data_IF_919442234064
#
_entry.id   IF_919442234064
#
_cell.length_a   1.000
_cell.length_b   1.000
_cell.length_c   1.000
_cell.angle_alpha   90.00
_cell.angle_beta   90.00
_cell.angle_gamma   90.00
#
_symmetry.space_group_name_H-M   'P 1'
#
loop_
_entity.id
_entity.type
_entity.pdbx_description
1 polymer ?
#
# COMPACT_ATOMS: atom_id res chain seq x y z
N UNK A 1 -8.99 29.21 -3.70
CA UNK A 1 -9.21 27.95 -3.93
C UNK A 1 -10.24 26.79 -3.20
N UNK A 2 -10.41 27.00 -2.09
CA UNK A 2 -11.41 26.02 -1.64
C UNK A 2 -12.87 26.09 -1.43
N UNK A 3 -13.41 27.17 -1.50
CA UNK A 3 -14.26 28.35 -2.55
C UNK A 3 -14.95 27.62 -3.67
N UNK A 4 -13.90 27.39 -4.84
CA UNK A 4 -13.73 26.64 -6.26
C UNK A 4 -14.28 25.38 -6.71
N UNK A 5 -13.32 24.63 -5.08
CA UNK A 5 -13.48 23.15 -4.88
C UNK A 5 -15.07 22.84 -4.55
N UNK A 6 -15.83 23.89 -3.15
CA UNK A 6 -16.84 23.80 -2.98
C UNK A 6 -17.95 24.07 -4.27
N UNK A 7 -17.88 24.72 -4.84
CA UNK A 7 -18.55 25.22 -5.96
C UNK A 7 -18.87 24.46 -6.77
N UNK A 8 -18.01 23.63 -7.17
CA UNK A 8 -17.58 22.65 -8.70
C UNK A 8 -18.60 21.46 -7.82
N UNK A 9 -17.99 20.87 -6.83
CA UNK A 9 -18.72 19.47 -6.58
C UNK A 9 -20.17 19.78 -5.65
N UNK A 10 -20.81 20.88 -5.47
CA UNK A 10 -22.01 21.18 -5.15
C UNK A 10 -22.67 20.56 -6.36
N UNK A 11 -22.25 20.77 -7.38
CA UNK A 11 -22.92 20.99 -9.01
C UNK A 11 -22.73 19.27 -9.80
N UNK A 12 -21.84 18.86 -9.58
CA UNK A 12 -21.13 17.73 -10.27
C UNK A 12 -20.61 16.77 -9.12
N UNK A 13 -21.05 15.54 -9.97
CA UNK A 13 -20.47 14.35 -8.58
C UNK A 13 -19.81 13.00 -9.21
N UNK A 14 -19.52 13.14 -10.67
CA UNK A 14 -18.98 12.03 -11.26
C UNK A 14 -17.14 12.35 -11.04
N UNK A 15 -16.54 13.19 -10.86
CA UNK A 15 -15.22 12.73 -10.47
C UNK A 15 -15.07 12.18 -9.31
N UNK A 16 -13.52 10.83 -9.81
CA UNK A 16 -13.19 10.08 -8.82
C UNK A 16 -11.68 10.61 -8.27
N UNK A 17 -11.26 11.63 -9.36
CA UNK A 17 -9.58 12.08 -9.10
C UNK A 17 -9.52 13.53 -8.81
N UNK A 18 -8.67 13.79 -8.08
CA UNK A 18 -8.52 15.34 -7.70
C UNK A 18 -6.89 15.52 -7.83
N UNK A 19 -6.50 16.18 -8.57
CA UNK A 19 -5.27 16.46 -8.94
C UNK A 19 -4.95 17.79 -8.26
N UNK A 20 -4.20 17.71 -7.78
CA UNK A 20 -3.31 19.59 -6.75
C UNK A 20 -1.73 19.00 -7.38
N UNK A 21 -1.33 20.56 -7.20
CA UNK A 21 -0.19 21.17 -7.41
C UNK A 21 0.81 20.20 -6.83
N UNK A 22 0.63 20.40 -4.92
CA UNK A 22 1.41 20.15 -4.02
C UNK A 22 0.33 19.83 -2.79
N UNK A 23 1.68 18.86 -2.16
CA UNK A 23 0.74 18.23 -0.73
C UNK A 23 -0.39 19.43 0.05
N UNK A 24 0.31 20.72 0.29
CA UNK A 24 -1.01 22.05 0.54
C UNK A 24 -1.82 21.65 0.07
N UNK A 25 -2.21 22.16 -0.99
CA UNK A 25 -3.69 22.50 -1.95
C UNK A 25 -4.30 20.81 -2.12
N UNK A 26 -3.44 19.55 -1.72
CA UNK A 26 -4.04 18.45 -1.40
C UNK A 26 -5.07 18.41 -0.63
N UNK A 27 -4.01 18.52 0.77
CA UNK A 27 -4.89 18.63 2.08
C UNK A 27 -5.87 19.95 1.91
N UNK A 28 -5.69 20.72 1.74
CA UNK A 28 -6.97 21.83 1.45
C UNK A 28 -8.24 21.40 0.72
N UNK A 29 -8.07 20.75 -0.40
CA UNK A 29 -9.21 19.82 -0.84
C UNK A 29 -10.08 18.61 -0.17
N UNK A 30 -8.88 17.90 0.20
CA UNK A 30 -9.17 16.93 1.25
C UNK A 30 -10.53 17.07 2.71
N UNK A 31 -9.89 18.49 3.28
CA UNK A 31 -10.97 19.11 4.57
C UNK A 31 -12.11 19.22 4.03
N UNK A 32 -11.90 20.04 2.53
CA UNK A 32 -13.24 20.56 2.04
C UNK A 32 -14.48 19.52 1.44
N UNK A 33 -13.71 18.63 0.94
CA UNK A 33 -14.69 17.10 0.20
C UNK A 33 -15.41 16.48 1.82
N UNK A 34 -14.66 16.44 2.44
CA UNK A 34 -14.72 15.53 3.60
C UNK A 34 -15.59 16.08 4.03
N UNK A 35 -15.48 17.71 4.03
CA UNK A 35 -16.84 18.29 4.34
C UNK A 35 -18.21 18.04 3.96
N UNK A 36 -18.19 18.04 2.68
CA UNK A 36 -19.25 17.93 1.83
C UNK A 36 -19.58 16.09 1.84
N UNK A 37 -18.97 15.45 2.18
CA UNK A 37 -19.42 14.22 2.81
C UNK A 37 -18.93 13.26 1.90
N UNK A 38 -17.99 13.16 0.97
CA UNK A 38 -17.26 12.44 0.24
C UNK A 38 -16.10 11.96 1.17
N UNK A 39 -15.81 10.58 0.90
CA UNK A 39 -14.95 9.59 1.31
C UNK A 39 -13.32 9.57 0.70
N UNK A 40 -12.83 10.73 1.21
CA UNK A 40 -11.46 11.03 0.24
C UNK A 40 -10.03 10.24 0.88
N UNK A 41 -9.41 10.00 -0.47
CA UNK A 41 -8.37 9.15 -0.30
C UNK A 41 -7.37 9.88 -0.70
N UNK A 42 -6.13 10.79 0.43
CA UNK A 42 -5.33 11.86 -0.37
C UNK A 42 -3.82 10.58 -0.04
N UNK A 43 -3.26 10.59 -1.47
CA UNK A 43 -1.97 9.96 -1.87
C UNK A 43 -0.72 11.13 -1.13
N UNK A 44 -0.30 10.91 -0.85
CA UNK A 44 1.39 11.26 -0.01
C UNK A 44 2.02 11.83 -0.90
N UNK A 45 2.78 12.91 -0.94
CA UNK A 45 3.81 13.46 -1.87
C UNK A 45 5.07 12.29 -1.92
N UNK A 46 4.74 11.73 -3.15
CA UNK A 46 5.72 10.63 -3.50
C UNK A 46 7.01 11.13 -4.02
N UNK A 47 8.04 11.24 -3.34
CA UNK A 47 9.75 12.11 -3.73
C UNK A 47 10.57 11.35 -4.27
N UNK A 48 10.28 10.10 -4.57
CA UNK A 48 11.30 8.81 -5.40
C UNK A 48 11.50 9.06 -6.43
N UNK A 49 12.50 9.01 -7.13
CA UNK A 49 12.48 9.33 -8.47
C UNK A 49 12.70 7.68 -8.74
N UNK A 50 12.97 7.33 -10.67
CA UNK A 50 13.00 6.27 -10.59
C UNK A 50 14.08 5.18 -10.59
N UNK A 51 14.27 4.22 -10.22
CA UNK A 51 15.46 3.94 -9.54
C UNK A 51 16.33 4.14 -8.16
N UNK A 52 15.44 5.08 -7.12
CA UNK A 52 16.34 4.92 -6.30
C UNK A 52 15.47 4.39 -5.18
N UNK A 53 16.52 3.75 -4.36
CA UNK A 53 16.50 2.89 -3.28
C UNK A 53 15.30 3.62 -2.50
N UNK A 54 14.03 2.66 -2.20
CA UNK A 54 12.83 2.88 -1.83
C UNK A 54 12.58 3.06 -0.04
N UNK A 55 13.57 1.74 0.35
CA UNK A 55 14.13 1.83 1.71
C UNK A 55 14.61 3.24 2.37
N UNK A 56 14.94 4.43 1.72
CA UNK A 56 15.14 5.77 2.27
C UNK A 56 13.54 6.65 2.03
N UNK A 57 12.23 6.02 1.43
CA UNK A 57 11.36 6.45 1.04
C UNK A 57 10.02 5.50 1.42
N UNK A 58 10.60 4.77 2.77
CA UNK A 58 9.62 3.88 3.68
C UNK A 58 8.61 4.43 3.64
N UNK A 59 8.20 5.62 4.73
CA UNK A 59 7.20 6.12 4.85
C UNK A 59 6.29 6.81 3.95
N UNK A 60 6.85 7.12 2.73
CA UNK A 60 5.89 7.83 1.77
C UNK A 60 5.57 6.63 0.70
N UNK A 61 6.29 5.21 0.79
CA UNK A 61 5.87 3.80 0.34
C UNK A 61 4.64 3.62 0.87
N UNK A 62 5.31 3.18 2.23
CA UNK A 62 3.74 2.95 3.12
C UNK A 62 2.45 3.60 3.34
N UNK A 63 2.65 5.10 3.24
CA UNK A 63 1.21 6.03 3.27
C UNK A 63 0.69 5.45 1.90
N UNK A 64 1.23 5.78 0.29
CA UNK A 64 1.02 5.50 -0.76
C UNK A 64 0.31 4.07 -1.20
N UNK A 65 0.91 2.97 -0.41
CA UNK A 65 -0.05 1.75 -0.17
C UNK A 65 -0.84 1.61 0.53
N UNK A 66 -1.00 1.93 1.27
CA UNK A 66 -1.73 2.10 2.47
C UNK A 66 -3.48 3.11 1.86
N UNK A 67 -2.85 4.73 1.07
CA UNK A 67 -4.47 5.54 0.18
C UNK A 67 -4.84 4.35 -0.40
N UNK A 68 -3.89 3.64 -1.40
CA UNK A 68 -4.67 2.57 -2.40
C UNK A 68 -5.48 1.51 -1.67
N UNK A 69 -4.81 1.22 -1.16
CA UNK A 69 -5.51 -0.13 -0.35
C UNK A 69 -7.23 0.71 0.28
N UNK A 70 -7.06 1.30 0.93
CA UNK A 70 -8.06 1.99 1.37
C UNK A 70 -9.18 2.62 0.14
N UNK A 71 -8.56 2.98 -0.73
CA UNK A 71 -9.63 3.82 -1.85
C UNK A 71 -10.33 2.99 -2.89
N UNK A 72 -9.40 1.38 -3.09
CA UNK A 72 -9.95 0.21 -3.58
C UNK A 72 -10.76 -0.10 -2.99
N UNK A 73 -10.78 -0.37 -1.49
CA UNK A 73 -11.28 -1.01 -0.95
C UNK A 73 -12.79 -0.33 -0.76
N UNK A 74 -13.11 1.02 -0.62
CA UNK A 74 -13.93 2.01 -0.60
C UNK A 74 -15.08 1.54 -1.88
N UNK A 75 -16.24 0.95 -0.71
CA UNK A 75 -17.70 1.37 -2.12
C UNK A 75 -18.30 2.14 -1.85
N UNK A 76 -18.34 3.54 -0.93
CA UNK A 76 -19.13 4.24 -1.35
C UNK A 76 -19.15 5.23 -2.56
N UNK A 77 -20.24 5.41 -2.39
CA UNK A 77 -20.89 6.42 -4.29
C UNK A 77 -20.10 7.73 -4.20
N UNK A 78 -19.20 8.24 -2.82
CA UNK A 78 -19.11 9.62 -3.28
C UNK A 78 -17.59 9.94 -2.50
N UNK A 79 -16.60 8.61 -3.19
CA UNK A 79 -15.30 8.14 -2.99
C UNK A 79 -14.49 8.99 -3.89
N UNK A 80 -13.81 9.81 -3.70
CA UNK A 80 -12.82 10.53 -4.26
C UNK A 80 -10.95 9.95 -3.87
N UNK A 81 -10.28 9.54 -4.87
CA UNK A 81 -9.19 10.13 -4.85
C UNK A 81 -8.06 11.37 -5.19
N UNK A 82 -7.06 11.78 -4.43
CA UNK A 82 -7.05 13.20 -3.85
C UNK A 82 -5.32 13.19 -4.14
N UNK A 83 -4.94 13.83 -4.98
CA UNK A 83 -3.14 13.76 -5.44
C UNK A 83 -2.54 14.63 -5.66
N UNK A 84 -1.45 15.43 -4.95
CA UNK A 84 -0.22 15.94 -5.25
C UNK A 84 -0.08 15.38 -6.88
N UNK A 85 0.21 16.29 -7.85
CA UNK A 85 0.77 15.87 -9.82
C UNK A 85 1.86 15.30 -9.46
N UNK A 86 3.09 15.34 -8.79
CA UNK A 86 4.28 14.55 -8.61
C UNK A 86 4.10 13.08 -8.27
N UNK A 87 3.37 12.71 -7.39
CA UNK A 87 2.55 11.03 -7.55
C UNK A 87 2.01 10.42 -8.56
N UNK A 88 1.24 11.05 -9.01
CA UNK A 88 0.52 10.66 -10.59
C UNK A 88 1.53 10.72 -11.57
N UNK A 89 2.65 11.03 -11.74
CA UNK A 89 3.98 11.13 -12.30
C UNK A 89 4.64 9.38 -12.98
N UNK A 90 3.94 8.69 -11.39
CA UNK A 90 4.30 7.18 -11.78
C UNK A 90 3.33 6.55 -11.77
N UNK A 91 3.54 5.43 -12.80
CA UNK A 91 1.99 4.32 -12.33
C UNK A 91 2.11 4.20 -10.96
N UNK A 92 0.67 3.60 -10.93
CA UNK A 92 0.83 3.23 -9.48
C UNK A 92 0.16 1.49 -9.41
N UNK A 93 0.68 0.91 -8.01
CA UNK A 93 -0.34 -0.39 -8.34
C UNK A 93 -1.77 -0.85 -8.48
N UNK A 94 -1.95 -1.49 -9.55
CA UNK A 94 -3.27 -1.87 -9.87
C UNK A 94 -4.11 -2.81 -8.55
N UNK A 95 -5.27 -2.11 -8.13
CA UNK A 95 -6.30 -2.98 -7.29
C UNK A 95 -6.37 -4.23 -6.48
N UNK A 96 -5.91 -5.06 -7.82
CA UNK A 96 -5.44 -6.74 -7.59
C UNK A 96 -4.30 -7.03 -6.68
N UNK A 97 -3.48 -6.10 -6.46
CA UNK A 97 -2.20 -6.18 -6.07
C UNK A 97 -2.61 -5.88 -4.41
N UNK A 98 -3.54 -5.82 -3.56
CA UNK A 98 -4.25 -5.44 -2.49
C UNK A 98 -5.40 -6.03 -2.42
N UNK A 99 -4.56 -7.99 -2.83
CA UNK A 99 -5.76 -8.73 -2.27
C UNK A 99 -5.44 -9.32 -0.80
N UNK A 100 -6.52 -10.08 -0.43
CA UNK A 100 -5.86 -10.19 1.42
C UNK A 100 -6.61 -11.56 1.52
N UNK A 101 -5.70 -12.36 2.89
CA UNK A 101 -5.77 -13.32 3.16
C UNK A 101 -6.68 -13.62 4.43
N UNK A 102 -7.59 -13.98 4.83
CA UNK A 102 -8.56 -14.04 6.12
C UNK A 102 -8.06 -15.42 6.92
N UNK A 103 -7.81 -15.41 7.87
CA UNK A 103 -7.36 -16.47 8.56
C UNK A 103 -8.41 -16.88 9.76
N UNK A 104 -9.13 -17.86 10.05
CA UNK A 104 -9.99 -17.74 11.39
C UNK A 104 -9.74 -18.92 12.37
N UNK A 105 -10.41 -19.34 13.02
CA UNK A 105 -9.98 -20.20 14.45
C UNK A 105 -10.65 -21.39 13.30
N UNK A 106 -10.23 -22.79 13.35
CA UNK A 106 -10.10 -24.12 12.84
C UNK A 106 -10.37 -24.12 11.04
N UNK A 107 -9.28 -22.91 10.51
CA UNK A 107 -9.13 -23.56 9.18
C UNK A 107 -7.78 -23.39 9.57
N UNK A 108 -7.34 -24.67 8.12
CA UNK A 108 -6.13 -25.48 8.15
C UNK A 108 -4.89 -24.54 7.31
N UNK A 109 -4.03 -24.50 7.50
CA UNK A 109 -2.99 -23.72 6.93
C UNK A 109 -2.05 -24.65 6.39
N UNK A 110 -1.85 -24.72 5.26
CA UNK A 110 -0.22 -25.52 4.19
C UNK A 110 0.67 -24.26 4.34
N UNK A 111 1.15 -24.76 5.80
CA UNK A 111 2.53 -24.19 6.10
C UNK A 111 3.64 -24.05 5.00
N UNK A 112 3.85 -24.43 4.38
CA UNK A 112 5.05 -24.07 2.82
C UNK A 112 4.24 -22.98 2.11
N UNK A 113 3.26 -23.09 1.37
CA UNK A 113 2.11 -22.66 0.49
C UNK A 113 2.21 -21.20 1.29
N UNK A 114 2.03 -20.67 2.51
CA UNK A 114 1.61 -19.58 3.62
C UNK A 114 2.80 -19.02 3.38
N UNK A 115 4.27 -19.82 3.93
CA UNK A 115 5.20 -18.86 3.77
C UNK A 115 5.76 -18.69 2.03
N UNK A 116 5.65 -18.87 1.44
CA UNK A 116 5.83 -18.81 0.03
C UNK A 116 4.90 -17.59 -0.30
N UNK A 117 3.63 -17.45 0.37
CA UNK A 117 2.78 -16.45 0.12
C UNK A 117 3.15 -15.11 0.46
N UNK A 118 3.64 -15.34 1.78
CA UNK A 118 4.42 -13.79 2.12
C UNK A 118 5.17 -13.35 2.01
N UNK A 119 6.70 -14.51 1.42
CA UNK A 119 7.27 -14.05 0.82
C UNK A 119 7.08 -13.26 -0.81
N UNK A 120 6.35 -13.58 -1.59
CA UNK A 120 5.74 -12.64 -2.55
C UNK A 120 4.82 -11.80 -2.19
N UNK A 121 3.97 -11.95 -1.05
CA UNK A 121 3.66 -10.45 -0.44
C UNK A 121 4.86 -9.48 0.26
N UNK A 122 5.94 -9.45 0.25
CA UNK A 122 6.56 -8.65 0.53
C UNK A 122 6.70 -8.81 2.04
N UNK A 123 6.94 -9.77 2.49
CA UNK A 123 6.68 -9.54 4.33
C UNK A 123 8.38 -10.52 4.75
N UNK A 124 9.09 -9.81 5.43
CA UNK A 124 10.48 -10.10 5.83
C UNK A 124 10.52 -11.36 7.13
N UNK A 125 11.32 -12.17 6.37
CA UNK A 125 11.25 -13.49 7.54
C UNK A 125 12.03 -13.33 8.66
N UNK A 126 11.44 -13.35 10.68
CA UNK A 126 12.60 -12.57 11.10
C UNK A 126 12.66 -13.78 12.21
N UNK A 127 13.12 -13.51 12.77
CA UNK A 127 13.47 -14.79 14.36
C UNK A 127 12.33 -14.18 15.30
N UNK A 128 12.46 -12.78 15.22
CA UNK A 128 11.14 -11.96 16.43
C UNK A 128 10.84 -10.50 15.70
N UNK A 129 9.33 -10.63 15.86
CA UNK A 129 8.99 -9.87 15.32
C UNK A 129 8.88 -8.77 15.95
N UNK A 130 9.38 -7.83 15.82
CA UNK A 130 9.18 -6.20 16.22
C UNK A 130 8.59 -5.28 15.37
N UNK A 131 8.30 -5.44 14.05
CA UNK A 131 7.93 -4.06 13.46
C UNK A 131 7.03 -4.42 12.24
N UNK A 132 5.38 -3.93 11.52
CA UNK A 132 4.82 -4.37 10.86
C UNK A 132 5.99 -4.97 9.36
N UNK A 133 5.07 -5.65 8.75
CA UNK A 133 5.97 -6.71 7.50
C UNK A 133 6.64 -7.54 7.94
N UNK A 134 6.58 -8.07 9.05
CA UNK A 134 7.63 -8.78 9.89
C UNK A 134 6.82 -10.30 9.90
N UNK A 135 6.81 -11.15 9.67
CA UNK A 135 6.66 -13.14 10.39
C UNK A 135 7.69 -13.71 10.91
N UNK A 136 7.43 -14.69 12.06
CA UNK A 136 8.41 -15.20 12.40
C UNK A 136 7.40 -16.74 12.28
N UNK A 137 8.65 -18.13 12.03
CA UNK A 137 7.70 -19.13 12.20
C UNK A 137 8.65 -20.18 13.36
N UNK A 138 7.80 -20.65 14.53
CA UNK A 138 8.48 -21.28 15.40
C UNK A 138 7.53 -22.32 15.78
N UNK A 139 8.02 -23.47 14.99
CA UNK A 139 7.12 -24.89 15.15
C UNK A 139 5.96 -24.20 14.91
N UNK A 140 5.17 -24.75 15.83
CA UNK A 140 3.35 -24.45 15.53
C UNK A 140 2.65 -22.72 16.11
N UNK A 141 3.91 -21.97 16.14
CA UNK A 141 3.48 -21.10 16.19
C UNK A 141 3.91 -19.88 15.32
N UNK A 142 2.84 -19.05 14.67
CA UNK A 142 3.45 -18.03 13.95
C UNK A 142 3.32 -17.02 14.24
N UNK A 143 4.18 -16.12 14.47
CA UNK A 143 3.88 -14.32 14.62
C UNK A 143 4.01 -13.51 13.38
N UNK A 144 3.16 -12.74 13.60
CA UNK A 144 3.18 -12.05 12.09
C UNK A 144 2.74 -10.36 12.36
N UNK A 145 3.00 -9.76 11.62
CA UNK A 145 2.73 -8.21 11.75
C UNK A 145 1.98 -7.73 10.30
N UNK A 146 0.87 -7.44 10.59
CA UNK A 146 0.23 -6.76 8.70
C UNK A 146 0.34 -5.47 9.18
N UNK A 147 0.67 -5.14 8.24
CA UNK A 147 0.76 -3.54 7.88
C UNK A 147 -0.21 -2.75 8.10
N UNK A 148 -1.27 -2.93 8.49
CA UNK A 148 -2.66 -2.24 8.57
C UNK A 148 -2.69 -2.77 9.93
N UNK A 149 -2.29 -3.54 10.38
CA UNK A 149 -3.30 -4.13 11.76
C UNK A 149 -2.37 -3.11 13.46
N UNK A 150 -3.15 -2.67 13.86
CA UNK A 150 -2.73 -2.01 15.42
C UNK A 150 -1.52 -3.12 16.31
N UNK A 151 -1.89 -4.10 16.30
CA UNK A 151 -1.20 -4.92 16.69
C UNK A 151 -0.83 -5.90 16.10
N UNK A 152 0.40 -6.97 16.38
CA UNK A 152 0.86 -8.02 15.80
C UNK A 152 0.01 -9.03 16.64
N UNK A 153 -0.56 -10.13 15.61
CA UNK A 153 -1.16 -11.20 15.56
C UNK A 153 0.09 -12.46 16.15
N UNK A 154 -0.20 -13.76 17.29
CA UNK A 154 0.02 -14.95 17.43
C UNK A 154 -0.95 -16.09 17.02
N UNK A 155 -0.44 -16.20 16.24
CA UNK A 155 -1.23 -18.24 15.68
C UNK A 155 -0.59 -19.07 16.14
N UNK A 156 -1.36 -19.76 17.08
CA UNK A 156 -0.94 -21.18 17.39
C UNK A 156 -1.50 -22.32 16.94
N UNK A 157 -1.13 -23.13 16.38
CA UNK A 157 -1.03 -24.16 15.73
C UNK A 157 -1.33 -25.60 16.14
N UNK A 158 -2.19 -26.22 15.55
CA UNK A 158 -2.07 -27.68 16.25
C UNK A 158 -2.42 -28.47 14.92
N UNK A 159 -0.77 -29.12 14.74
CA UNK A 159 -0.59 -30.18 13.50
C UNK A 159 -0.69 -28.38 12.27
N UNK A 160 -1.81 -28.38 11.46
CA UNK A 160 -2.08 -27.58 10.52
C UNK A 160 -2.98 -26.64 10.56
N UNK A 161 -3.53 -27.09 11.30
CA UNK A 161 -5.33 -26.23 12.28
C UNK A 161 -4.69 -25.32 13.19
N UNK A 162 -5.67 -23.67 12.81
CA UNK A 162 -5.59 -22.90 14.12
C UNK A 162 -6.13 -23.17 15.10
N UNK A 163 -5.34 -23.33 16.30
CA UNK A 163 -5.75 -23.49 17.48
C UNK A 163 -6.61 -22.05 18.10
N UNK A 164 -5.27 -20.75 18.07
CA UNK A 164 -5.80 -19.51 18.24
C UNK A 164 -5.03 -18.69 17.77
N UNK A 165 -5.79 -17.47 17.82
CA UNK A 165 -5.20 -16.31 17.25
C UNK A 165 -5.50 -15.46 18.17
N UNK A 166 -4.32 -14.25 18.69
CA UNK A 166 -3.80 -13.64 19.81
C UNK A 166 -3.21 -12.58 19.35
N UNK A 167 -3.58 -10.63 19.87
CA UNK A 167 -2.72 -9.91 19.68
C UNK A 167 -1.55 -10.20 20.21
N UNK A 168 -0.02 -9.47 20.23
CA UNK A 168 1.12 -9.52 21.72
C UNK A 168 1.43 -8.08 21.47
N UNK A 169 2.43 -8.30 22.24
CA UNK A 169 3.07 -6.88 22.51
C UNK A 169 4.85 -7.14 21.62
N UNK A 170 5.21 -6.54 20.89
CA UNK A 170 6.56 -6.62 20.72
C UNK A 170 7.61 -6.52 21.71
N UNK A 171 7.57 -5.74 23.03
CA UNK A 171 8.93 -5.55 23.67
C UNK A 171 8.73 -6.48 24.60
N UNK A 172 7.18 -7.26 25.06
CA UNK A 172 7.53 -8.29 25.84
C UNK A 172 7.43 -9.62 25.34
N UNK A 173 6.88 -9.95 24.04
CA UNK A 173 6.67 -10.79 23.22
C UNK A 173 5.89 -11.89 23.99
N UNK A 174 4.76 -11.40 24.40
CA UNK A 174 3.81 -12.25 25.36
C UNK A 174 2.18 -11.53 24.62
N UNK A 175 1.59 -12.73 24.29
CA UNK A 175 0.16 -12.89 23.88
C UNK A 175 -0.42 -11.86 24.76
N UNK A 176 -1.92 -11.27 24.40
CA UNK A 176 -2.66 -10.75 25.07
C UNK A 176 -3.84 -12.16 25.64
N UNK A 177 -4.78 -11.82 26.37
CA UNK A 177 -5.45 -12.72 27.01
C UNK A 177 -6.57 -13.22 25.98
N UNK A 178 -7.49 -12.15 25.30
CA UNK A 178 -8.40 -12.42 24.27
C UNK A 178 -7.70 -12.84 23.34
N UNK A 179 -8.79 -13.85 22.73
CA UNK A 179 -8.21 -14.34 21.32
C UNK A 179 -9.47 -13.43 20.62
N UNK A 180 -8.97 -13.79 19.14
CA UNK A 180 -9.73 -13.40 18.03
C UNK A 180 -10.16 -14.85 17.60
N UNK A 181 -11.36 -14.22 17.09
CA UNK A 181 -12.50 -15.23 16.01
C UNK A 181 -11.52 -15.34 14.38
N UNK A 182 -11.34 -14.69 14.18
CA UNK A 182 -10.71 -14.25 12.57
C UNK A 182 -9.24 -13.26 12.44
N UNK A 183 -8.58 -12.96 12.08
CA UNK A 183 -7.89 -12.07 11.69
C UNK A 183 -7.46 -11.84 9.77
N UNK A 184 -7.23 -10.41 9.64
CA UNK A 184 -7.00 -10.49 7.95
C UNK A 184 -5.54 -10.01 8.23
N UNK A 185 -4.84 -10.73 6.39
CA UNK A 185 -3.65 -10.03 6.48
C UNK A 185 -3.68 -10.02 5.21
N UNK A 186 -3.01 -8.60 4.88
CA UNK A 186 -2.37 -7.47 3.45
C UNK A 186 -1.38 -7.92 3.15
N UNK A 187 -1.07 -7.38 1.84
CA UNK A 187 0.49 -7.85 1.64
C UNK A 187 1.37 -6.82 2.15
N UNK A 188 2.47 -6.80 2.58
CA UNK A 188 3.42 -5.86 2.93
C UNK A 188 3.60 -4.84 1.88
N UNK A 189 4.13 -5.60 0.83
CA UNK A 189 4.47 -4.59 -0.65
C UNK A 189 2.91 -4.52 -1.14
N UNK A 190 3.37 -5.76 -1.91
CA UNK A 190 2.31 -5.99 -3.07
C UNK A 190 1.34 -7.81 -3.17
N UNK A 191 0.40 -8.05 -3.51
CA UNK A 191 0.04 -9.50 -3.43
C UNK A 191 0.40 -10.34 -4.47
N UNK A 192 1.68 -10.87 -5.05
CA UNK A 192 1.81 -10.89 -5.85
C UNK A 192 1.73 -12.70 -5.78
N UNK A 193 1.49 -12.79 -7.01
CA UNK A 193 1.50 -14.67 -7.30
C UNK A 193 2.78 -15.01 -7.58
N UNK A 194 3.09 -16.62 -7.66
CA UNK A 194 4.82 -17.00 -7.27
C UNK A 194 5.15 -16.08 -9.00
N UNK A 195 4.50 -16.29 -9.79
CA UNK A 195 4.94 -16.35 -11.83
C UNK A 195 4.88 -14.49 -11.41
N UNK A 196 4.75 -13.63 -10.95
CA UNK A 196 4.47 -12.32 -10.93
C UNK A 196 5.58 -12.07 -10.05
N UNK A 197 5.89 -12.50 -9.09
CA UNK A 197 7.21 -12.52 -7.81
C UNK A 197 8.14 -12.51 -8.67
N UNK A 198 8.44 -13.79 -9.75
CA UNK A 198 9.63 -14.11 -10.53
C UNK A 198 10.23 -13.04 -11.43
N UNK A 199 8.89 -12.71 -11.78
CA UNK A 199 8.93 -11.82 -13.61
C UNK A 199 9.50 -10.28 -12.59
N UNK A 200 8.78 -10.49 -11.48
CA UNK A 200 9.51 -9.09 -10.56
C UNK A 200 10.77 -9.07 -10.00
N UNK A 201 11.44 -10.29 -9.82
CA UNK A 201 12.81 -10.12 -9.37
C UNK A 201 13.83 -10.31 -10.56
N UNK A 202 13.25 -10.68 -12.02
CA UNK A 202 13.81 -10.76 -13.16
C UNK A 202 14.15 -9.61 -13.40
N UNK A 203 13.35 -8.91 -12.78
CA UNK A 203 13.41 -6.94 -14.01
C UNK A 203 14.21 -6.11 -12.79
N UNK A 204 14.26 -6.39 -11.60
CA UNK A 204 15.25 -6.02 -10.39
C UNK A 204 16.30 -5.81 -10.29
N UNK A 205 17.05 -7.09 -11.03
CA UNK A 205 18.22 -7.23 -11.25
C UNK A 205 18.98 -6.33 -12.52
N UNK A 206 17.73 -6.47 -13.21
CA UNK A 206 18.19 -5.72 -14.82
C UNK A 206 18.38 -4.14 -14.42
N UNK A 207 17.31 -3.48 -13.54
CA UNK A 207 16.90 -2.39 -13.07
C UNK A 207 18.32 -1.39 -13.26
N UNK A 208 18.61 -0.51 -13.84
CA UNK A 208 19.73 0.69 -13.37
C UNK A 208 19.74 1.26 -12.35
N UNK A 209 20.47 1.03 -11.00
CA UNK A 209 19.87 1.48 -9.79
C UNK A 209 21.21 1.29 -9.28
N UNK A 210 21.86 2.39 -8.23
CA UNK A 210 22.51 2.70 -7.39
C UNK A 210 22.32 2.21 -5.79
N UNK A 211 20.81 1.19 -5.29
CA UNK A 211 20.79 0.47 -4.38
C UNK A 211 21.56 -0.59 -4.86
N UNK A 212 22.28 -0.92 -3.43
CA UNK A 212 23.13 -1.83 -2.50
C UNK A 212 22.71 -2.88 -2.72
N UNK A 213 21.28 -3.67 -2.59
CA UNK A 213 20.82 -4.68 -2.59
C UNK A 213 19.50 -4.75 -3.44
N UNK A 214 19.36 -5.29 -4.43
CA UNK A 214 18.37 -5.15 -5.61
C UNK A 214 17.09 -6.08 -4.96
N UNK A 215 16.41 -5.89 -4.31
CA UNK A 215 15.05 -6.93 -3.64
C UNK A 215 13.81 -6.08 -3.56
N UNK A 216 12.71 -6.67 -3.65
CA UNK A 216 11.61 -5.99 -3.33
C UNK A 216 11.16 -5.03 -2.48
N UNK A 217 12.00 -5.16 -1.47
CA UNK A 217 11.81 -3.25 -0.13
C UNK A 217 12.57 -2.14 -0.93
N UNK A 218 13.80 -2.72 -1.66
CA UNK A 218 14.66 -1.06 -2.35
C UNK A 218 13.63 -1.02 -3.55
N UNK A 219 13.49 -2.14 -4.04
CA UNK A 219 13.07 -1.44 -6.37
C UNK A 219 11.65 -2.37 -6.43
N UNK A 220 10.86 -2.83 -5.93
CA UNK A 220 9.72 -4.03 -6.05
C UNK A 220 8.53 -2.74 -6.99
N UNK A 221 8.83 -1.48 -6.47
CA UNK A 221 7.67 -0.33 -7.39
C UNK A 221 8.44 -0.10 -8.58
N UNK A 222 9.81 -0.25 -8.89
CA UNK A 222 10.19 0.06 -10.35
C UNK A 222 10.13 -0.85 -10.83
N UNK A 223 9.91 -2.11 -10.22
CA UNK A 223 9.64 -3.53 -11.29
C UNK A 223 8.19 -4.23 -11.69
N UNK A 224 7.49 -2.99 -11.07
CA UNK A 224 6.02 -3.55 -11.28
C UNK A 224 5.56 -3.45 -13.12
N UNK A 225 5.30 -2.39 -13.83
CA UNK A 225 5.61 -2.59 -15.40
C UNK A 225 4.14 -2.91 -15.45
N UNK A 226 3.71 -3.83 -16.07
CA UNK A 226 2.29 -4.41 -16.61
C UNK A 226 1.40 -4.66 -14.96
N UNK A 227 1.72 -4.46 -14.29
CA UNK A 227 1.48 -4.72 -12.96
C UNK A 227 0.97 -3.29 -12.67
N UNK A 228 1.42 -2.41 -12.60
CA UNK A 228 1.24 -0.88 -12.32
C UNK A 228 0.02 -0.20 -13.63
N UNK A 229 -0.86 0.84 -13.39
CA UNK A 229 -1.03 1.72 -14.12
C UNK A 229 -1.25 3.45 -13.69
N UNK A 230 -0.93 3.82 -15.23
CA UNK A 230 -1.31 5.46 -14.93
C UNK A 230 -2.64 5.61 -14.51
N UNK A 231 -3.10 6.25 -13.50
CA UNK A 231 -4.57 6.18 -13.07
C UNK A 231 -4.73 7.66 -13.78
N UNK A 232 -3.97 8.60 -14.02
CA UNK A 232 -4.53 9.65 -14.97
C UNK A 232 -5.21 9.14 -16.30
N UNK A 233 -4.42 8.31 -17.06
CA UNK A 233 -5.36 7.98 -18.60
C UNK A 233 -6.36 6.91 -17.85
N UNK A 234 -6.69 6.28 -16.71
CA UNK A 234 -7.79 5.21 -16.11
C UNK A 234 -9.28 6.53 -15.62
N UNK A 235 -8.71 7.19 -15.01
CA UNK A 235 -9.77 7.70 -14.52
C UNK A 235 -9.81 9.33 -14.75
N UNK A 236 -11.35 9.86 -14.92
CA UNK A 236 -11.81 10.75 -15.19
C UNK A 236 -10.66 12.56 -14.16
N UNK A 237 -9.33 12.91 -14.46
CA UNK A 237 -8.96 13.73 -13.89
C UNK A 237 -9.73 15.01 -13.77
N UNK A 238 -9.81 15.91 -12.90
CA UNK A 238 -10.18 17.31 -12.35
C UNK A 238 -8.95 17.88 -11.47
N UNK A 239 -8.69 19.04 -13.00
CA UNK A 239 -7.26 19.93 -12.31
C UNK A 239 -7.50 21.08 -11.37
N UNK A 240 -7.48 21.32 -9.72
CA UNK A 240 -7.93 21.68 -9.25
C UNK A 240 -7.67 23.70 -9.66
N UNK A 241 -6.24 24.00 -10.02
CA UNK A 241 -5.94 24.84 -10.72
C UNK A 241 -5.08 24.70 -12.19
N UNK A 242 -4.87 25.41 -13.47
CA UNK A 242 -4.26 25.10 -14.17
C UNK A 242 -2.32 24.67 -13.83
N UNK A 243 -2.37 23.79 -14.78
CA UNK A 243 -0.68 23.28 -13.90
C UNK A 243 0.49 23.49 -14.84
N UNK A 244 0.33 25.05 -15.78
CA UNK A 244 1.09 24.96 -16.99
C UNK A 244 2.50 25.13 -16.68
N UNK A 245 2.79 25.49 -15.30
CA UNK A 245 4.58 25.49 -14.82
C UNK A 245 5.40 24.62 -14.14
N UNK A 246 4.32 23.66 -13.70
CA UNK A 246 4.60 22.25 -12.76
C UNK A 246 5.03 21.41 -13.74
N UNK A 247 4.29 21.34 -14.64
CA UNK A 247 4.75 20.77 -16.03
C UNK A 247 5.96 21.18 -16.67
N UNK A 248 6.22 22.19 -16.97
CA UNK A 248 7.53 22.52 -17.24
C UNK A 248 8.72 22.49 -16.13
N UNK A 249 8.15 22.24 -15.57
CA UNK A 249 9.66 22.45 -14.29
C UNK A 249 9.63 20.83 -14.05
N UNK A 250 8.78 19.97 -13.89
CA UNK A 250 9.12 18.45 -14.05
C UNK A 250 9.45 17.65 -15.30
N UNK A 251 9.62 18.46 -16.23
CA UNK A 251 9.78 17.75 -18.09
C UNK A 251 11.40 18.82 -17.89
N UNK A 252 11.16 19.72 -16.80
CA UNK A 252 13.09 20.33 -17.51
C UNK A 252 14.09 19.41 -16.18
N UNK A 253 13.43 18.26 -15.58
CA UNK A 253 14.62 17.27 -14.72
C UNK A 253 14.43 15.99 -15.10
N UNK A 254 13.96 15.69 -16.61
CA UNK A 254 13.69 14.64 -17.24
C UNK A 254 14.70 14.65 -18.40
N UNK A 255 16.10 13.72 -18.31
CA UNK A 255 17.02 13.92 -19.62
C UNK A 255 16.30 13.75 -20.76
#
# INVERSE_FOLDING_TARGET
>A
MQARIYEYFLNKNDTTLLLCRDFKEASSANDVLSFLGYSTHLLPDFRAAQGDDLRAYTEELTALLTTLDGYYRDRKMKKIMISPFRTLLHDLPKERLFARQKLAFGDTIRLQAFKESLLHWGYTFVDIVEAKGEVSFRGDIIDIYPTNAPHPYRISLFDDEIESIRPFACETQKSQKEELEEIEINPALFALDAAQYEAVMQRLEKLPSDAFEKDMASLGFWALEDLAEDLLEKEKPVFVQPLHEEIEEVFSFTP
#
